data_IF_365459352107
#
_entry.id   IF_365459352107
#
_cell.length_a   1.000
_cell.length_b   1.000
_cell.length_c   1.000
_cell.angle_alpha   90.00
_cell.angle_beta   90.00
_cell.angle_gamma   90.00
#
_symmetry.space_group_name_H-M   'P 1'
#
loop_
_entity.id
_entity.type
_entity.pdbx_description
1 polymer ?
#
# COMPACT_ATOMS: atom_id res chain seq x y z
N UNK A 1 15.90 9.63 21.23
CA UNK A 1 17.15 9.60 20.13
C UNK A 1 16.99 9.18 18.56
N UNK A 2 17.07 9.51 17.51
CA UNK A 2 16.45 9.50 16.49
C UNK A 2 16.84 7.63 16.37
N UNK A 3 16.29 6.84 15.58
CA UNK A 3 16.63 5.18 14.98
C UNK A 3 17.48 5.12 14.37
N UNK A 4 18.56 4.15 13.93
CA UNK A 4 19.59 4.15 13.01
C UNK A 4 19.63 4.23 11.86
N UNK A 5 18.38 3.90 11.11
CA UNK A 5 17.74 4.28 9.89
C UNK A 5 17.73 5.37 9.57
N UNK A 6 16.61 6.01 10.24
CA UNK A 6 17.13 7.61 10.56
C UNK A 6 18.34 8.29 9.84
N UNK A 7 19.49 8.00 11.37
CA UNK A 7 20.37 8.74 10.99
C UNK A 7 21.07 8.56 9.52
N UNK A 8 21.17 7.27 9.02
CA UNK A 8 21.35 6.40 7.96
C UNK A 8 20.72 7.60 6.69
N UNK A 9 19.56 7.58 6.64
CA UNK A 9 19.00 8.16 5.51
C UNK A 9 19.24 9.50 5.89
N UNK A 10 19.74 10.38 6.46
CA UNK A 10 20.08 11.91 7.08
C UNK A 10 21.53 11.67 6.33
N UNK A 11 22.25 10.99 6.62
CA UNK A 11 23.30 11.10 6.28
C UNK A 11 23.50 10.57 4.95
N UNK A 12 23.16 9.80 3.94
CA UNK A 12 23.21 9.73 2.59
C UNK A 12 22.25 10.92 1.54
N UNK A 13 21.29 11.65 2.49
CA UNK A 13 20.68 12.44 2.05
C UNK A 13 21.95 14.02 1.71
N UNK A 14 22.53 14.13 3.14
CA UNK A 14 23.55 15.53 3.38
C UNK A 14 24.92 15.02 2.39
N UNK A 15 25.08 13.32 2.20
CA UNK A 15 25.81 13.45 1.06
C UNK A 15 25.50 13.62 -0.21
N UNK A 16 24.48 13.28 -1.09
CA UNK A 16 24.14 13.45 -2.19
C UNK A 16 24.40 14.97 -2.26
N UNK A 17 23.46 16.13 -1.24
CA UNK A 17 23.36 16.96 -1.51
C UNK A 17 24.95 17.92 -2.02
N UNK A 18 26.41 17.24 -0.80
CA UNK A 18 27.55 17.57 -1.15
C UNK A 18 28.17 17.19 -2.22
N UNK A 19 27.38 16.23 -2.85
CA UNK A 19 27.97 15.18 -4.20
C UNK A 19 27.41 16.07 -5.53
N UNK A 20 26.07 17.13 -5.29
CA UNK A 20 25.23 17.67 -5.91
C UNK A 20 26.37 19.28 -6.51
N UNK A 21 26.69 19.82 -4.79
CA UNK A 21 27.31 21.09 -4.59
C UNK A 21 28.82 21.04 -5.47
N UNK A 22 29.48 19.50 -5.30
CA UNK A 22 30.82 20.02 -5.73
C UNK A 22 30.76 19.66 -7.26
N UNK A 23 29.49 18.80 -8.01
CA UNK A 23 29.69 18.77 -9.27
C UNK A 23 28.87 19.79 -10.05
N UNK A 24 28.20 20.84 -9.41
CA UNK A 24 28.25 22.16 -9.88
C UNK A 24 28.94 23.42 -9.41
N UNK A 25 30.17 22.76 -9.11
CA UNK A 25 31.29 23.59 -8.13
C UNK A 25 31.61 24.72 -7.52
N UNK A 26 29.87 24.10 -6.62
CA UNK A 26 30.01 24.93 -5.57
C UNK A 26 31.23 25.04 -4.47
N UNK A 27 31.32 23.96 -4.42
CA UNK A 27 32.57 23.90 -3.13
C UNK A 27 33.63 22.78 -3.58
N UNK A 28 35.11 23.09 -3.16
CA UNK A 28 35.97 22.37 -3.44
C UNK A 28 36.52 21.06 -3.13
N UNK A 29 35.44 20.88 -1.90
CA UNK A 29 35.46 19.32 -1.22
C UNK A 29 34.56 18.56 -0.22
N UNK A 30 34.41 17.62 0.13
CA UNK A 30 33.44 16.77 0.24
C UNK A 30 33.45 16.90 1.90
N UNK A 31 32.90 17.30 2.98
CA UNK A 31 32.96 17.30 4.21
C UNK A 31 32.54 16.37 5.04
N UNK A 32 31.46 15.27 3.92
CA UNK A 32 30.80 14.04 4.44
C UNK A 32 31.46 12.99 3.76
N UNK A 33 33.08 13.25 3.40
CA UNK A 33 33.47 11.85 2.87
C UNK A 33 33.55 10.86 3.72
N UNK A 34 34.40 11.33 5.17
CA UNK A 34 34.99 10.53 6.53
C UNK A 34 33.53 10.00 7.14
N UNK A 35 32.32 10.50 6.83
CA UNK A 35 31.04 10.63 7.37
C UNK A 35 30.62 8.82 6.86
N UNK A 36 30.49 7.72 7.59
CA UNK A 36 29.96 6.60 7.42
C UNK A 36 28.70 6.39 7.99
N UNK A 37 27.79 5.60 7.75
CA UNK A 37 26.25 5.18 8.02
C UNK A 37 26.77 4.50 9.05
N UNK A 38 25.80 4.83 10.02
CA UNK A 38 25.80 3.22 10.90
C UNK A 38 25.40 2.31 10.30
N UNK A 39 25.91 0.51 10.67
CA UNK A 39 25.87 -0.19 10.24
C UNK A 39 23.94 -1.01 10.55
N UNK A 40 22.80 -0.51 9.54
CA UNK A 40 21.51 -1.55 10.11
C UNK A 40 21.51 -2.57 9.74
N UNK A 41 21.30 -3.61 10.76
CA UNK A 41 21.23 -5.20 10.65
C UNK A 41 19.56 -5.10 9.53
N UNK A 42 19.81 -5.50 8.68
CA UNK A 42 18.68 -5.88 7.89
C UNK A 42 17.31 -6.46 8.98
N UNK A 43 16.47 -6.59 9.24
CA UNK A 43 15.52 -7.63 10.11
C UNK A 43 15.12 -8.16 9.04
N UNK A 44 14.55 -9.11 8.69
CA UNK A 44 13.58 -9.98 7.70
C UNK A 44 12.37 -9.70 7.89
N UNK A 45 11.72 -8.74 6.82
CA UNK A 45 10.25 -8.00 7.20
C UNK A 45 9.32 -8.94 7.50
N UNK A 46 8.40 -8.57 8.48
CA UNK A 46 7.67 -9.69 9.61
C UNK A 46 6.46 -9.32 8.12
N UNK A 47 5.74 -10.78 8.09
CA UNK A 47 4.41 -11.10 7.18
C UNK A 47 3.43 -11.63 7.99
N UNK A 48 2.28 -11.14 7.48
CA UNK A 48 1.40 -12.13 8.18
C UNK A 48 0.76 -13.27 7.86
N UNK A 49 0.38 -14.51 8.42
CA UNK A 49 0.25 -15.48 7.83
C UNK A 49 -0.98 -15.81 7.15
N UNK A 50 -1.41 -16.53 6.52
CA UNK A 50 -3.02 -16.79 5.71
C UNK A 50 -3.82 -16.70 6.93
N UNK A 51 -3.74 -17.78 8.16
CA UNK A 51 -5.04 -17.12 8.75
C UNK A 51 -5.14 -15.56 9.55
N UNK A 52 -3.98 -15.02 10.19
CA UNK A 52 -3.72 -13.66 10.06
C UNK A 52 -4.65 -12.97 9.77
N UNK A 53 -4.19 -13.02 8.30
CA UNK A 53 -4.94 -12.22 6.72
C UNK A 53 -6.23 -12.25 6.93
N UNK A 54 -6.55 -13.47 6.91
CA UNK A 54 -7.88 -14.16 6.83
C UNK A 54 -8.78 -13.33 7.78
N UNK A 55 -8.42 -13.58 9.14
CA UNK A 55 -8.57 -12.72 10.19
C UNK A 55 -9.14 -11.15 10.08
N UNK A 56 -8.06 -10.49 9.84
CA UNK A 56 -7.86 -9.14 9.20
C UNK A 56 -9.72 -9.04 8.35
N UNK A 57 -9.07 -9.74 7.24
CA UNK A 57 -10.16 -9.75 5.81
C UNK A 57 -11.63 -9.49 6.76
N UNK A 58 -12.03 -10.69 7.85
CA UNK A 58 -13.23 -10.79 8.12
C UNK A 58 -13.81 -10.05 8.75
N UNK A 59 -13.25 -9.04 9.26
CA UNK A 59 -13.37 -8.20 10.40
C UNK A 59 -14.34 -6.78 10.23
N UNK A 60 -14.41 -6.44 8.68
CA UNK A 60 -15.64 -5.72 8.06
C UNK A 60 -16.95 -6.61 8.08
N UNK A 61 -17.97 -6.08 8.59
CA UNK A 61 -19.13 -6.86 8.56
C UNK A 61 -20.10 -6.59 7.39
N UNK A 62 -19.68 -5.98 6.67
CA UNK A 62 -20.60 -5.15 5.41
C UNK A 62 -21.97 -4.74 6.03
N UNK A 63 -22.42 -4.50 7.12
CA UNK A 63 -23.20 -3.55 7.80
C UNK A 63 -23.61 -2.28 7.49
N UNK A 64 -22.33 -1.79 7.30
CA UNK A 64 -22.59 -0.35 6.86
C UNK A 64 -22.22 -0.24 6.09
N UNK A 65 -22.46 1.19 5.59
CA UNK A 65 -21.59 2.34 4.35
C UNK A 65 -20.17 1.79 3.94
N UNK A 66 -19.58 2.35 5.33
CA UNK A 66 -18.00 1.95 6.10
C UNK A 66 -17.33 1.02 6.13
N UNK A 67 -18.50 -0.24 6.27
CA UNK A 67 -17.36 -1.10 6.56
C UNK A 67 -17.68 -1.87 4.97
N UNK A 68 -18.52 -1.90 3.98
CA UNK A 68 -18.24 -2.10 3.08
C UNK A 68 -17.40 -1.64 1.88
N UNK A 69 -17.13 -0.82 2.47
CA UNK A 69 -15.57 0.47 1.64
C UNK A 69 -15.13 -0.63 2.17
N UNK A 70 -14.37 -0.27 3.79
CA UNK A 70 -13.57 -0.76 3.87
C UNK A 70 -13.06 -2.15 4.23
N UNK A 71 -13.74 -2.87 3.52
CA UNK A 71 -13.99 -4.22 2.73
C UNK A 71 -13.29 -4.79 1.77
N UNK A 72 -13.76 -3.71 0.58
CA UNK A 72 -12.96 -3.49 -0.14
C UNK A 72 -12.29 -2.92 -0.44
N UNK A 73 -11.31 -2.46 0.06
CA UNK A 73 -10.23 -1.59 -0.08
C UNK A 73 -9.10 -3.06 0.76
N UNK A 74 -9.69 -3.33 1.80
CA UNK A 74 -9.12 -4.19 2.69
C UNK A 74 -8.72 -5.39 1.53
N UNK A 75 -9.96 -6.09 0.80
CA UNK A 75 -9.62 -7.46 -0.12
C UNK A 75 -8.72 -6.53 -1.70
N UNK A 76 -8.92 -5.39 -2.11
CA UNK A 76 -8.21 -5.48 -3.22
C UNK A 76 -6.85 -5.14 -2.28
N UNK A 77 -6.30 -4.39 -1.43
CA UNK A 77 -4.88 -4.49 -1.19
C UNK A 77 -4.44 -5.81 -1.08
N UNK A 78 -5.24 -6.91 -0.58
CA UNK A 78 -4.32 -8.03 -0.34
C UNK A 78 -4.46 -8.46 -1.35
N UNK A 79 -5.26 -8.64 -2.33
CA UNK A 79 -5.66 -9.63 -3.73
C UNK A 79 -4.71 -8.99 -4.90
N UNK A 80 -4.16 -7.43 -4.57
CA UNK A 80 -3.05 -7.12 -5.81
C UNK A 80 -2.01 -6.79 -5.29
N UNK A 81 -1.74 -6.54 -3.71
CA UNK A 81 -0.81 -6.08 -3.43
C UNK A 81 -0.04 -4.60 -4.01
N UNK A 82 -0.89 -3.96 -4.33
CA UNK A 82 -1.04 -2.56 -4.98
C UNK A 82 0.05 -1.43 -3.70
N UNK A 83 0.53 -0.58 -3.81
CA UNK A 83 1.18 0.43 -2.99
C UNK A 83 -0.30 1.25 -2.60
N UNK A 84 -0.06 1.74 -1.19
CA UNK A 84 -1.30 2.19 -0.63
C UNK A 84 -1.58 3.54 -1.26
N UNK A 85 -0.49 4.24 -1.96
CA UNK A 85 -0.99 5.82 -2.62
C UNK A 85 -1.58 5.22 -3.83
N UNK A 86 -1.75 3.99 -4.43
CA UNK A 86 -2.10 3.50 -5.84
C UNK A 86 -3.33 3.48 -5.55
N UNK A 87 -3.40 2.29 -4.27
CA UNK A 87 -4.77 2.08 -3.55
C UNK A 87 -5.82 3.44 -3.25
N UNK A 88 -5.39 4.66 -2.76
CA UNK A 88 -6.21 5.86 -2.16
C UNK A 88 -6.39 6.33 -3.48
N UNK A 89 -5.33 6.47 -4.68
CA UNK A 89 -6.02 7.37 -5.82
C UNK A 89 -6.32 6.65 -7.39
N UNK A 90 -6.54 5.44 -6.83
CA UNK A 90 -7.48 4.78 -8.03
C UNK A 90 -8.87 5.40 -8.40
N UNK A 91 -9.15 5.60 -9.69
CA UNK A 91 -10.54 5.98 -9.72
C UNK A 91 -11.26 4.89 -10.68
N UNK A 92 -12.89 5.18 -10.32
CA UNK A 92 -13.62 4.36 -11.17
C UNK A 92 -13.26 3.59 -12.01
N UNK A 93 -12.65 4.80 -13.37
CA UNK A 93 -12.46 4.47 -14.97
C UNK A 93 -10.77 2.71 -14.71
N UNK A 94 -10.46 3.38 -13.80
CA UNK A 94 -9.47 2.31 -13.61
C UNK A 94 -9.68 0.93 -13.25
N UNK A 95 -11.08 0.86 -12.87
CA UNK A 95 -11.66 -0.54 -12.59
C UNK A 95 -12.51 -1.36 -13.62
N UNK A 96 -12.21 -2.31 -13.86
CA UNK A 96 -12.74 -3.15 -14.44
C UNK A 96 -13.11 -4.42 -14.34
N UNK A 97 -14.22 -4.40 -13.60
CA UNK A 97 -14.73 -5.08 -12.99
C UNK A 97 -15.45 -6.81 -13.43
N UNK A 98 -16.01 -6.59 -14.84
CA UNK A 98 -15.75 -7.38 -15.91
C UNK A 98 -15.41 -8.44 -16.40
N UNK A 99 -14.14 -8.04 -16.14
CA UNK A 99 -12.88 -8.47 -17.03
C UNK A 99 -11.56 -8.66 -15.89
N UNK A 100 -11.90 -8.15 -14.32
CA UNK A 100 -11.05 -8.70 -13.35
C UNK A 100 -9.84 -7.75 -13.41
N UNK A 101 -9.88 -6.70 -13.62
CA UNK A 101 -8.45 -6.34 -13.18
C UNK A 101 -8.44 -4.92 -13.03
N UNK A 102 -7.69 -4.21 -12.32
CA UNK A 102 -7.34 -2.62 -12.15
C UNK A 102 -6.37 -2.02 -12.74
N UNK A 103 -6.00 -0.58 -13.26
CA UNK A 103 -4.94 -0.12 -14.07
C UNK A 103 -4.27 0.55 -12.72
N UNK A 104 -3.06 0.35 -12.17
CA UNK A 104 -2.20 0.93 -11.77
C UNK A 104 -1.26 2.40 -12.17
N UNK A 105 -1.54 3.49 -11.63
CA UNK A 105 -0.65 4.46 -12.25
C UNK A 105 0.74 4.77 -11.78
N UNK A 106 1.95 4.87 -11.94
CA UNK A 106 2.99 5.31 -11.47
C UNK A 106 3.96 6.07 -12.22
N UNK A 107 3.49 7.29 -12.59
CA UNK A 107 4.12 8.44 -13.41
C UNK A 107 2.91 7.89 -15.18
N UNK A 108 4.53 8.32 -15.89
CA UNK A 108 4.05 7.83 -17.04
C UNK A 108 3.56 6.79 -17.69
N UNK A 109 3.90 5.72 -16.56
CA UNK A 109 3.86 4.06 -16.69
C UNK A 109 2.44 3.70 -16.17
N UNK A 110 1.85 2.79 -16.67
CA UNK A 110 0.09 2.05 -16.62
C UNK A 110 1.12 0.68 -16.24
N UNK A 111 0.33 -0.05 -15.34
CA UNK A 111 0.45 -1.60 -15.35
C UNK A 111 -1.26 -1.73 -14.92
N UNK A 112 -1.64 -3.56 -15.63
CA UNK A 112 -2.55 -3.69 -15.56
C UNK A 112 -2.53 -4.98 -14.05
N UNK A 113 -3.27 -4.72 -13.58
CA UNK A 113 -2.98 -5.50 -12.21
C UNK A 113 -4.18 -6.79 -12.10
N UNK A 114 -4.55 -7.79 -12.38
CA UNK A 114 -5.55 -9.32 -12.62
C UNK A 114 -6.27 -9.03 -10.33
N UNK A 115 -7.33 -8.94 -10.34
CA UNK A 115 -8.20 -8.69 -9.05
C UNK A 115 -8.33 -10.11 -9.07
N UNK A 116 -8.32 -10.99 -8.06
CA UNK A 116 -9.63 -12.10 -7.47
C UNK A 116 -10.85 -11.58 -7.19
N UNK A 117 -11.29 -13.26 -7.45
CA UNK A 117 -12.79 -12.74 -7.83
C UNK A 117 -13.40 -12.35 -6.33
N UNK A 118 -12.95 -12.58 -4.96
CA UNK A 118 -13.57 -12.22 -3.87
C UNK A 118 -13.60 -10.58 -3.57
N UNK A 119 -12.08 -10.29 -3.81
CA UNK A 119 -12.31 -8.92 -4.12
C UNK A 119 -12.50 -8.32 -5.02
N UNK A 120 -12.94 -8.88 -6.10
CA UNK A 120 -14.11 -8.08 -7.09
C UNK A 120 -15.75 -8.12 -6.98
N UNK A 121 -15.89 -9.10 -6.01
CA UNK A 121 -17.50 -8.90 -5.46
C UNK A 121 -17.59 -8.10 -4.16
N UNK A 122 -16.38 -7.95 -3.58
CA UNK A 122 -16.05 -6.78 -2.49
C UNK A 122 -15.96 -5.31 -3.37
N UNK A 123 -15.60 -5.47 -4.22
CA UNK A 123 -15.41 -3.92 -4.85
C UNK A 123 -16.70 -3.78 -5.50
N UNK A 124 -17.09 -4.31 -6.26
CA UNK A 124 -18.31 -4.44 -6.69
C UNK A 124 -19.96 -3.93 -6.05
N UNK A 125 -19.63 -4.50 -4.86
CA UNK A 125 -20.50 -4.40 -3.65
C UNK A 125 -20.37 -3.00 -3.69
N UNK A 126 -19.24 -2.39 -3.13
CA UNK A 126 -19.43 -1.05 -2.53
C UNK A 126 -19.68 -0.37 -3.70
N UNK A 127 -18.86 -0.59 -4.91
CA UNK A 127 -19.40 0.50 -6.14
C UNK A 127 -20.97 0.87 -6.17
N UNK A 128 -21.60 -0.07 -6.52
CA UNK A 128 -23.31 -0.06 -6.43
C UNK A 128 -24.09 0.00 -5.54
N UNK A 129 -23.24 -0.38 -4.12
CA UNK A 129 -24.58 0.02 -2.98
C UNK A 129 -23.87 1.73 -2.59
N UNK A 130 -23.03 1.82 -2.52
CA UNK A 130 -22.39 2.82 -1.73
C UNK A 130 -21.44 3.61 -1.85
N UNK A 131 -20.83 3.67 -3.23
CA UNK A 131 -19.85 4.68 -4.05
C UNK A 131 -20.35 6.01 -3.91
N UNK A 132 -21.76 6.22 -4.66
CA UNK A 132 -22.04 6.95 -5.30
C UNK A 132 -22.62 7.72 -4.00
N UNK A 133 -22.39 7.29 -2.85
CA UNK A 133 -23.63 8.34 -1.91
C UNK A 133 -22.53 9.25 -1.29
N UNK A 134 -21.48 8.61 -1.37
CA UNK A 134 -20.10 8.77 -0.82
C UNK A 134 -19.61 10.13 -1.47
N UNK A 135 -19.35 10.26 -3.13
CA UNK A 135 -18.64 10.39 -3.90
C UNK A 135 -18.62 12.06 -4.24
N UNK A 136 -19.85 12.54 -3.68
CA UNK A 136 -19.99 13.80 -4.39
C UNK A 136 -19.93 14.28 -5.43
N UNK A 137 -19.73 13.15 -6.50
CA UNK A 137 -19.73 13.09 -7.72
C UNK A 137 -17.63 13.42 -8.42
N UNK A 138 -17.07 12.69 -7.81
CA UNK A 138 -15.88 12.88 -7.92
C UNK A 138 -15.42 11.70 -8.80
N UNK A 139 -14.54 11.46 -9.41
CA UNK A 139 -13.72 10.16 -9.81
C UNK A 139 -13.22 9.09 -9.12
N UNK A 140 -12.76 9.83 -7.85
CA UNK A 140 -11.70 8.76 -7.33
C UNK A 140 -12.93 7.92 -7.17
N UNK A 141 -11.91 6.12 -6.79
CA UNK A 141 -12.73 5.00 -6.58
C UNK A 141 -13.42 5.22 -4.47
N UNK A 142 -12.34 5.38 -3.73
CA UNK A 142 -12.41 4.93 -2.40
C UNK A 142 -12.61 6.73 -1.63
N UNK A 143 -13.78 6.66 -0.72
CA UNK A 143 -13.83 7.74 0.09
C UNK A 143 -13.81 7.95 1.47
N UNK A 144 -13.40 8.91 2.53
CA UNK A 144 -13.61 8.99 3.96
C UNK A 144 -15.20 9.13 4.43
N UNK A 145 -15.16 8.60 4.93
CA UNK A 145 -16.95 9.29 5.79
C UNK A 145 -17.59 10.60 5.58
N UNK A 146 -16.67 11.61 5.38
CA UNK A 146 -16.77 13.28 5.08
C UNK A 146 -17.32 13.46 3.06
N UNK A 147 -17.40 12.49 2.31
CA UNK A 147 -17.12 12.71 0.88
C UNK A 147 -15.92 13.07 0.87
N UNK A 148 -14.50 13.10 1.20
CA UNK A 148 -13.17 13.74 0.06
C UNK A 148 -12.60 12.37 0.10
N UNK A 149 -11.81 12.21 -1.11
CA UNK A 149 -11.10 11.37 -1.75
C UNK A 149 -10.17 10.27 -0.06
N UNK A 150 -10.46 9.03 0.16
CA UNK A 150 -9.46 8.26 0.98
C UNK A 150 -8.04 9.19 0.57
N UNK A 151 -7.22 9.17 2.40
CA UNK A 151 -5.79 9.69 2.35
C UNK A 151 -5.32 7.97 2.87
N UNK A 152 -3.91 8.16 2.75
CA UNK A 152 -3.06 7.10 3.27
C UNK A 152 -3.03 7.08 4.78
N UNK A 153 -3.14 7.76 5.26
CA UNK A 153 -3.28 7.84 6.99
C UNK A 153 -4.82 7.38 7.09
N UNK A 154 -5.83 7.63 6.45
CA UNK A 154 -7.11 7.41 6.55
C UNK A 154 -7.28 5.91 6.54
N UNK A 155 -6.58 5.88 5.36
CA UNK A 155 -6.41 3.81 5.45
C UNK A 155 -5.68 3.03 6.25
N UNK A 156 -4.63 3.44 6.47
CA UNK A 156 -3.81 3.05 7.66
C UNK A 156 -4.77 3.10 9.22
N UNK A 157 -5.01 3.97 9.67
CA UNK A 157 -6.11 3.74 10.52
C UNK A 157 -7.14 2.80 10.57
N UNK A 158 -8.04 2.43 9.48
CA UNK A 158 -8.57 1.37 8.92
C UNK A 158 -7.60 0.02 9.46
N UNK A 159 -6.57 0.25 8.88
CA UNK A 159 -5.83 -1.15 9.04
C UNK A 159 -5.15 -1.21 10.47
N UNK A 160 -5.48 -0.63 11.10
CA UNK A 160 -5.05 -0.74 12.76
C UNK A 160 -6.12 -1.07 13.25
N UNK A 161 -7.25 -0.48 13.32
CA UNK A 161 -8.49 -0.79 13.32
C UNK A 161 -8.91 -2.54 13.62
N UNK A 162 -8.86 -2.58 12.47
CA UNK A 162 -9.21 -3.66 11.76
C UNK A 162 -8.24 -5.05 12.33
N UNK A 163 -6.78 -4.39 12.79
CA UNK A 163 -5.93 -5.64 12.78
C UNK A 163 -6.24 -5.68 14.41
N UNK A 164 -6.25 -4.59 15.52
CA UNK A 164 -6.93 -4.63 16.71
C UNK A 164 -7.97 -5.16 16.89
N UNK A 165 -9.30 -5.12 16.28
CA UNK A 165 -10.18 -5.90 16.52
C UNK A 165 -10.14 -7.81 15.96
N UNK A 166 -9.30 -7.72 15.22
CA UNK A 166 -8.93 -9.13 14.61
C UNK A 166 -8.05 -10.08 15.78
N UNK A 167 -7.64 -9.41 17.02
CA UNK A 167 -6.38 -9.59 18.24
C UNK A 167 -5.23 -9.90 17.15
N UNK A 168 -4.87 -9.43 16.44
CA UNK A 168 -3.76 -9.32 16.01
C UNK A 168 -2.51 -8.60 16.56
N UNK A 169 -1.67 -8.77 17.07
CA UNK A 169 -0.95 -8.29 18.24
C UNK A 169 0.50 -7.02 17.16
N UNK A 170 0.45 -7.89 15.75
CA UNK A 170 1.38 -7.54 15.44
C UNK A 170 1.32 -5.67 14.73
N UNK A 171 2.48 -5.08 14.63
CA UNK A 171 1.96 -3.01 14.01
C UNK A 171 2.02 -3.67 12.72
N UNK A 172 0.71 -4.29 12.76
CA UNK A 172 0.57 -3.96 10.95
C UNK A 172 0.65 -2.61 10.20
N UNK A 173 1.24 -2.57 9.06
CA UNK A 173 1.52 -1.92 8.09
C UNK A 173 1.21 -2.32 6.93
N UNK A 174 0.70 -1.15 5.88
CA UNK A 174 0.34 -1.31 4.85
C UNK A 174 1.45 -2.21 3.72
N UNK A 175 2.79 -1.73 4.08
CA UNK A 175 3.69 -2.19 3.63
C UNK A 175 4.04 -3.95 3.91
N UNK A 176 3.38 -4.27 5.26
CA UNK A 176 2.93 -5.27 5.80
C UNK A 176 2.50 -6.43 5.12
N UNK A 177 1.42 -6.07 4.77
CA UNK A 177 0.10 -6.31 3.82
C UNK A 177 0.26 -6.86 2.45
N UNK A 178 1.26 -5.69 1.78
CA UNK A 178 2.16 -5.99 0.63
C UNK A 178 2.78 -7.39 0.40
N UNK A 179 3.66 -7.04 1.07
CA UNK A 179 5.15 -8.21 1.90
C UNK A 179 3.93 -9.77 1.78
N UNK A 180 3.22 -9.44 2.93
CA UNK A 180 2.18 -10.99 2.89
C UNK A 180 1.80 -11.35 1.94
N UNK A 181 1.55 -10.36 0.58
CA UNK A 181 0.77 -11.09 -0.46
C UNK A 181 1.85 -11.58 -1.31
N UNK A 182 3.18 -11.03 -1.41
CA UNK A 182 4.20 -11.30 -2.25
C UNK A 182 4.38 -13.06 -1.96
N UNK A 183 4.52 -12.93 -0.04
CA UNK A 183 5.53 -14.08 0.43
C UNK A 183 4.29 -15.10 -0.32
N UNK A 184 3.33 -14.87 0.19
CA UNK A 184 1.76 -16.01 -0.15
C UNK A 184 1.68 -16.50 -1.70
N UNK A 185 2.01 -15.84 -2.60
CA UNK A 185 2.08 -15.67 -3.72
C UNK A 185 2.83 -16.76 -4.11
N UNK A 186 4.20 -16.73 -4.13
CA UNK A 186 5.39 -17.15 -4.14
C UNK A 186 5.50 -18.38 -3.12
N UNK A 187 4.68 -18.81 -2.30
CA UNK A 187 4.88 -19.88 -1.44
C UNK A 187 3.90 -20.59 -1.84
N UNK A 188 2.64 -20.29 -2.82
CA UNK A 188 2.24 -20.87 -3.32
C UNK A 188 2.26 -21.56 -5.01
N UNK A 189 3.51 -21.00 -5.33
CA UNK A 189 4.37 -21.60 -6.75
C UNK A 189 3.81 -20.38 -7.75
N UNK A 190 3.46 -19.20 -7.43
CA UNK A 190 3.72 -18.05 -8.44
C UNK A 190 4.80 -17.85 -8.81
N UNK A 191 5.32 -17.56 -10.45
CA UNK A 191 6.19 -16.93 -11.00
C UNK A 191 6.92 -15.81 -10.46
N UNK A 192 8.19 -15.69 -10.14
CA UNK A 192 8.69 -14.33 -9.29
C UNK A 192 8.74 -12.86 -10.30
N UNK A 193 8.80 -13.67 -11.62
CA UNK A 193 8.25 -12.12 -12.67
C UNK A 193 7.05 -12.09 -12.46
N UNK A 194 6.20 -13.00 -12.65
CA UNK A 194 4.57 -12.61 -12.30
C UNK A 194 4.70 -11.49 -11.17
N UNK A 195 4.64 -12.16 -9.66
CA UNK A 195 4.54 -11.12 -9.08
C UNK A 195 5.23 -9.94 -9.08
N UNK A 196 6.36 -9.84 -9.76
CA UNK A 196 7.58 -8.52 -9.66
C UNK A 196 6.26 -7.55 -10.30
N UNK A 197 5.98 -8.37 -11.80
CA UNK A 197 4.75 -7.38 -12.44
C UNK A 197 3.69 -6.90 -11.77
N UNK A 198 2.97 -7.33 -11.19
CA UNK A 198 1.88 -7.05 -10.16
C UNK A 198 2.55 -6.18 -9.38
N UNK A 199 3.54 -6.26 -9.24
CA UNK A 199 3.74 -5.01 -7.42
C UNK A 199 4.59 -3.84 -8.15
N UNK A 200 5.08 -3.81 -9.27
CA UNK A 200 5.64 -2.89 -9.97
C UNK A 200 7.02 -2.72 -9.34
#
# INVERSE_FOLDING_TARGET
>A
GMSMATVSRNIASIKSFYAYLMRERIVNGDPTENIKPPKIVKKVPETLTISEVNKLLDQPTNKTPKEIRDKAMLELLYATGIRVTELVTLKLTDVNIKLGFIECHDGDRVRTVPVAEVAQRALSRYITEVRDDMSGGSDYLFFNCKGAPMTRQGFWKIIKYYAAKAGIDKDITPHMIRHSFASHMLGNGADIKSVQEMLG
#
